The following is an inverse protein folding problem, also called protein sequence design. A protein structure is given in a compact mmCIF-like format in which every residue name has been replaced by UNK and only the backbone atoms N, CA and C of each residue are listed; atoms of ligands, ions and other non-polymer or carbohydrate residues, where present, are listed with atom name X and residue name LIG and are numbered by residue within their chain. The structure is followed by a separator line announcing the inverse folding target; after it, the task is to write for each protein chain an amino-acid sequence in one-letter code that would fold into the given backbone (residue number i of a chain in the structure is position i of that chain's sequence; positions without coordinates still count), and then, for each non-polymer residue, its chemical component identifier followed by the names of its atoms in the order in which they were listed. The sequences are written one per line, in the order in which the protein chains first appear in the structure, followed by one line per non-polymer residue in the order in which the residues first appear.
data_IF_878293621960
#
_entry.id   IF_878293621960
#
_cell.length_a   1.000
_cell.length_b   1.000
_cell.length_c   1.000
_cell.angle_alpha   90.00
_cell.angle_beta   90.00
_cell.angle_gamma   90.00
#
_symmetry.space_group_name_H-M   'P 1'
#
loop_
_entity.id
_entity.type
_entity.pdbx_description
1 polymer ?
#
# COMPACT_ATOMS: atom_id res chain seq x y z
N UNK A 1 -15.19 18.33 0.58
CA UNK A 1 -13.69 18.44 1.14
C UNK A 1 -12.47 19.55 0.52
N UNK A 2 -11.39 19.35 0.25
CA UNK A 2 -10.29 20.10 -0.23
C UNK A 2 -10.54 21.66 -0.31
N UNK A 3 -11.16 21.04 -1.71
CA UNK A 3 -11.90 22.75 -2.55
C UNK A 3 -13.00 23.34 -1.71
N UNK A 4 -13.62 23.09 -0.54
CA UNK A 4 -14.58 23.64 -0.06
C UNK A 4 -14.29 24.08 1.14
N UNK A 5 -13.17 23.69 2.08
CA UNK A 5 -12.70 23.82 2.74
C UNK A 5 -11.82 25.04 2.57
N UNK A 6 -10.55 24.88 1.29
CA UNK A 6 -9.87 26.23 0.84
C UNK A 6 -10.50 27.39 0.55
N UNK A 7 -11.31 26.90 -0.38
CA UNK A 7 -12.06 28.00 -1.41
C UNK A 7 -12.99 28.79 -0.36
N UNK A 8 -13.79 27.86 -0.16
CA UNK A 8 -15.39 28.54 0.42
C UNK A 8 -14.78 29.29 2.03
N UNK A 9 -14.16 28.45 2.87
CA UNK A 9 -13.58 29.04 4.73
C UNK A 9 -12.51 29.98 4.43
N UNK A 10 -11.60 30.15 3.08
CA UNK A 10 -10.13 30.31 3.27
C UNK A 10 -9.53 30.64 4.31
N UNK A 11 -8.92 29.09 4.49
CA UNK A 11 -8.15 28.59 5.92
C UNK A 11 -7.09 29.80 5.62
N UNK A 12 -6.33 29.95 4.40
CA UNK A 12 -5.02 30.53 4.51
C UNK A 12 -5.49 32.01 4.09
N UNK A 13 -6.26 32.68 4.28
CA UNK A 13 -6.78 34.36 4.29
C UNK A 13 -6.11 34.55 3.13
N UNK A 14 -6.32 34.06 2.32
CA UNK A 14 -5.96 34.49 0.81
C UNK A 14 -7.31 35.47 -0.07
N UNK A 15 -7.12 36.40 -0.80
CA UNK A 15 -7.90 36.56 -1.55
C UNK A 15 -9.25 35.82 -2.08
N UNK A 16 -10.48 36.16 -2.52
CA UNK A 16 -11.11 35.21 -2.57
C UNK A 16 -11.11 34.06 -3.78
N UNK A 17 -10.99 35.04 -4.73
CA UNK A 17 -10.62 34.18 -6.13
C UNK A 17 -9.25 33.39 -6.37
N UNK A 18 -8.09 33.70 -5.33
CA UNK A 18 -7.07 33.12 -5.32
C UNK A 18 -6.96 31.83 -4.26
N UNK A 19 -8.03 31.94 -3.48
CA UNK A 19 -8.56 30.56 -2.29
C UNK A 19 -9.15 29.76 -3.21
N UNK A 20 -10.22 30.23 -4.09
CA UNK A 20 -11.03 29.27 -5.25
C UNK A 20 -10.37 28.37 -5.83
N UNK A 21 -9.20 29.01 -6.58
CA UNK A 21 -8.13 28.61 -7.27
C UNK A 21 -7.13 27.43 -6.62
N UNK A 22 -6.56 27.64 -5.54
CA UNK A 22 -5.95 26.67 -4.75
C UNK A 22 -6.61 25.71 -4.53
N UNK A 23 -7.95 26.09 -3.56
CA UNK A 23 -8.72 24.76 -3.54
C UNK A 23 -9.63 23.88 -4.77
N UNK A 24 -9.22 24.61 -5.65
CA UNK A 24 -9.54 23.54 -7.26
C UNK A 24 -8.61 22.85 -7.48
N UNK A 25 -7.25 23.48 -7.37
CA UNK A 25 -6.20 22.80 -7.73
C UNK A 25 -5.92 21.64 -6.75
N UNK A 26 -5.61 21.49 -5.66
CA UNK A 26 -5.73 20.64 -4.48
C UNK A 26 -6.58 19.00 -4.76
N UNK A 27 -8.29 19.71 -4.92
CA UNK A 27 -8.86 19.07 -5.09
C UNK A 27 -8.51 18.41 -6.42
N UNK A 28 -7.70 18.29 -7.66
CA UNK A 28 -7.31 17.83 -8.95
C UNK A 28 -6.09 17.15 -8.89
N UNK A 29 -5.32 17.30 -7.64
CA UNK A 29 -4.37 17.07 -7.13
C UNK A 29 -4.72 15.51 -6.74
N UNK A 30 -5.76 15.72 -5.33
CA UNK A 30 -6.47 14.65 -5.01
C UNK A 30 -6.92 14.19 -5.73
N UNK A 31 -7.59 13.83 -6.60
CA UNK A 31 -8.31 13.30 -7.54
C UNK A 31 -7.30 11.90 -8.61
N UNK A 32 -6.61 13.10 -8.88
CA UNK A 32 -5.46 12.72 -9.93
C UNK A 32 -4.51 11.47 -8.89
N UNK A 33 -4.04 12.00 -7.58
CA UNK A 33 -3.34 11.16 -6.81
C UNK A 33 -4.07 9.64 -6.53
N UNK A 34 -5.44 9.61 -6.51
CA UNK A 34 -6.67 9.20 -6.10
C UNK A 34 -6.82 7.85 -7.38
N UNK A 35 -7.01 8.34 -8.18
CA UNK A 35 -7.06 7.37 -9.68
C UNK A 35 -5.91 7.34 -9.85
N UNK A 36 -4.91 7.52 -9.46
CA UNK A 36 -3.40 6.52 -10.16
C UNK A 36 -3.16 5.51 -8.99
N UNK A 37 -3.46 5.52 -7.57
CA UNK A 37 -3.45 4.48 -7.04
C UNK A 37 -4.59 3.78 -6.73
N UNK A 38 -5.88 4.08 -7.30
CA UNK A 38 -7.02 2.90 -7.25
C UNK A 38 -6.97 2.04 -8.45
N UNK A 39 -6.16 2.68 -10.32
CA UNK A 39 -5.58 2.07 -10.62
C UNK A 39 -4.54 1.01 -10.54
N UNK A 40 -3.80 1.48 -9.79
CA UNK A 40 -2.19 0.54 -9.43
C UNK A 40 -2.95 -0.79 -8.27
N UNK A 41 -4.07 -0.29 -7.77
CA UNK A 41 -4.37 -1.04 -6.23
C UNK A 41 -5.13 -2.54 -7.07
N UNK A 42 -5.66 -2.33 -8.15
CA UNK A 42 -6.27 -3.32 -8.77
C UNK A 42 -5.31 -4.55 -9.27
N UNK A 43 -4.06 -4.65 -9.27
CA UNK A 43 -3.30 -5.57 -8.85
C UNK A 43 -3.30 -6.38 -7.57
N UNK A 44 -3.05 -5.26 -6.83
CA UNK A 44 -2.98 -5.66 -5.22
C UNK A 44 -4.32 -6.94 -4.72
N UNK A 45 -5.45 -6.44 -5.39
CA UNK A 45 -7.06 -7.34 -5.28
C UNK A 45 -6.26 -9.20 -6.13
N UNK A 46 -5.68 -8.88 -6.80
CA UNK A 46 -5.40 -9.97 -7.47
C UNK A 46 -4.41 -10.96 -7.09
N UNK A 47 -3.41 -10.32 -6.38
CA UNK A 47 -2.52 -11.52 -5.39
C UNK A 47 -2.97 -11.67 -4.16
N UNK A 48 -4.01 -10.76 -3.15
CA UNK A 48 -4.85 -11.18 -2.28
C UNK A 48 -5.47 -12.69 -2.74
N UNK A 49 -6.45 -12.19 -3.55
CA UNK A 49 -7.03 -13.49 -4.53
C UNK A 49 -6.28 -14.84 -4.41
N UNK A 50 -4.97 -14.77 -4.75
CA UNK A 50 -4.65 -15.77 -5.27
C UNK A 50 -3.36 -16.14 -3.85
N UNK A 51 -3.21 -15.44 -2.68
CA UNK A 51 -2.57 -16.16 -1.80
C UNK A 51 -4.12 -16.33 -0.94
N UNK A 52 -5.18 -16.06 -0.58
CA UNK A 52 -6.32 -16.48 0.23
C UNK A 52 -6.55 -17.93 -0.99
N UNK A 53 -6.56 -17.83 -1.80
CA UNK A 53 -6.66 -19.37 -2.91
C UNK A 53 -5.82 -20.68 -2.32
N UNK A 54 -4.45 -20.09 -1.99
CA UNK A 54 -3.33 -20.73 -2.27
C UNK A 54 -3.12 -21.38 -0.59
N UNK A 55 -3.38 -20.53 0.15
CA UNK A 55 -3.80 -21.08 1.64
C UNK A 55 -5.39 -22.05 1.84
N UNK A 56 -6.11 -21.65 1.29
CA UNK A 56 -7.37 -22.28 0.79
C UNK A 56 -8.52 -21.24 2.00
N UNK A 57 -7.94 -20.23 2.57
CA UNK A 57 -8.44 -19.90 3.47
C UNK A 57 -9.97 -19.30 3.53
N UNK A 58 -10.96 -20.10 4.29
CA UNK A 58 -12.35 -19.81 4.34
C UNK A 58 -12.74 -18.38 4.07
N UNK A 59 -13.92 -18.46 3.63
CA UNK A 59 -14.55 -16.37 3.15
C UNK A 59 -14.66 -16.20 4.81
N UNK A 60 -15.07 -16.15 5.71
CA UNK A 60 -15.80 -16.03 6.79
C UNK A 60 -14.27 -15.54 7.61
N UNK A 61 -13.19 -16.14 7.31
CA UNK A 61 -12.05 -15.37 7.76
C UNK A 61 -11.56 -14.76 7.26
N UNK A 62 -11.37 -14.14 5.64
CA UNK A 62 -10.67 -13.41 4.71
C UNK A 62 -10.73 -12.20 5.55
N UNK A 63 -11.97 -11.76 6.17
CA UNK A 63 -12.22 -10.29 6.17
C UNK A 63 -11.54 -9.85 7.20
N UNK A 64 -11.03 -10.99 8.82
CA UNK A 64 -10.40 -10.62 9.71
C UNK A 64 -8.86 -10.62 9.52
N UNK A 65 -8.46 -11.06 8.31
CA UNK A 65 -6.94 -10.88 7.78
C UNK A 65 -6.80 -9.59 7.04
N UNK A 66 -7.61 -9.47 6.17
CA UNK A 66 -8.05 -7.95 5.34
C UNK A 66 -7.99 -6.62 6.28
N UNK A 67 -8.87 -7.01 7.30
CA UNK A 67 -8.71 -5.71 8.20
C UNK A 67 -7.35 -5.86 8.86
N UNK A 68 -6.80 -6.42 9.25
CA UNK A 68 -5.19 -6.44 9.94
C UNK A 68 -4.31 -6.13 8.65
N UNK A 69 -4.50 -6.80 8.21
CA UNK A 69 -3.92 -5.86 6.46
C UNK A 69 -3.89 -4.65 6.31
N UNK A 70 -5.02 -3.78 6.03
CA UNK A 70 -5.51 -2.90 6.00
C UNK A 70 -4.90 -1.69 7.01
N UNK A 71 -4.88 -2.17 8.31
CA UNK A 71 -4.85 -1.47 9.18
C UNK A 71 -2.72 -0.99 9.07
N UNK A 72 -2.16 -2.70 8.56
CA UNK A 72 -0.69 -2.68 8.59
C UNK A 72 -0.13 -1.73 7.17
N UNK A 73 -1.25 -1.58 6.31
CA UNK A 73 -1.20 -1.05 5.06
C UNK A 73 -1.03 0.77 5.24
N UNK A 74 -1.79 1.06 5.70
CA UNK A 74 -1.96 2.54 6.31
C UNK A 74 -0.74 2.95 6.94
N UNK A 75 -0.30 1.95 7.86
CA UNK A 75 0.57 2.14 9.14
C UNK A 75 2.09 2.33 8.28
N UNK A 76 1.91 1.25 7.26
CA UNK A 76 3.14 0.89 6.14
C UNK A 76 3.29 2.42 4.84
N UNK A 77 2.28 2.78 4.79
CA UNK A 77 2.31 3.96 3.87
C UNK A 77 2.67 5.27 4.60
N UNK A 78 1.57 5.73 5.51
CA UNK A 78 2.33 6.55 6.53
C UNK A 78 3.71 6.74 6.19
N UNK A 79 4.48 5.76 6.98
CA UNK A 79 5.87 6.06 6.94
C UNK A 79 6.51 6.01 5.80
N UNK A 80 6.51 5.24 4.48
CA UNK A 80 6.78 5.80 3.23
C UNK A 80 6.49 7.18 2.65
N UNK A 81 5.27 7.41 2.98
CA UNK A 81 4.68 9.06 2.24
C UNK A 81 5.40 10.07 2.94
N UNK A 82 5.44 9.84 4.12
CA UNK A 82 6.64 11.00 4.86
C UNK A 82 7.67 11.17 4.22
N UNK A 83 8.36 10.07 4.80
CA UNK A 83 9.97 9.66 4.54
C UNK A 83 10.32 10.18 2.79
N UNK A 84 9.53 9.39 2.32
CA UNK A 84 9.31 10.20 0.59
C UNK A 84 9.53 11.94 0.66
N UNK A 85 8.62 12.26 0.79
CA UNK A 85 8.06 13.39 0.80
C UNK A 85 9.66 14.43 1.70
N UNK A 86 10.36 13.96 2.46
CA UNK A 86 11.26 14.79 3.69
C UNK A 86 12.58 14.04 3.03
N UNK A 87 12.66 12.97 1.97
CA UNK A 87 13.62 12.87 1.06
C UNK A 87 13.61 13.70 -0.42
N UNK A 88 12.70 14.16 -0.74
CA UNK A 88 12.48 15.14 -1.74
C UNK A 88 12.49 16.26 -1.27
N UNK A 89 12.48 16.79 -0.47
CA UNK A 89 12.36 18.31 -0.03
C UNK A 89 14.10 18.17 0.33
N UNK A 90 14.77 17.11 1.01
CA UNK A 90 16.18 17.44 1.21
C UNK A 90 16.88 17.33 -0.24
N UNK A 91 16.42 16.36 -0.87
CA UNK A 91 16.92 16.15 -1.85
C UNK A 91 16.21 16.20 -3.30
N UNK A 92 16.33 16.93 -3.88
CA UNK A 92 15.60 16.75 -5.36
C UNK A 92 15.68 16.55 -6.61
N UNK A 93 17.46 15.80 -6.07
CA UNK A 93 17.88 15.18 -7.54
C UNK A 93 16.67 13.82 -7.44
N UNK A 94 16.47 13.23 -6.30
CA UNK A 94 15.96 11.95 -6.03
C UNK A 94 14.43 11.61 -6.84
N UNK A 95 13.60 13.09 -7.14
CA UNK A 95 12.64 12.91 -8.17
C UNK A 95 13.20 12.80 -9.88
N UNK A 96 14.54 12.88 -9.75
CA UNK A 96 14.76 12.09 -11.29
C UNK A 96 15.09 10.71 -10.95
N UNK A 97 15.57 10.08 -9.78
CA UNK A 97 15.64 9.07 -9.78
C UNK A 97 14.59 7.72 -9.60
N UNK A 98 13.00 8.87 -9.42
CA UNK A 98 11.73 7.85 -8.97
C UNK A 98 11.50 7.72 -10.30
N UNK A 99 11.63 9.16 -11.51
CA UNK A 99 10.86 9.27 -12.83
C UNK A 99 11.78 8.33 -13.47
N UNK A 100 12.96 8.05 -13.23
CA UNK A 100 13.83 6.91 -14.42
C UNK A 100 13.43 5.29 -13.67
N UNK A 101 13.11 5.23 -11.90
CA UNK A 101 12.33 4.11 -11.78
C UNK A 101 11.11 3.67 -12.59
N UNK A 102 10.33 4.98 -12.15
CA UNK A 102 9.15 4.39 -12.94
C UNK A 102 9.08 4.48 -14.30
N UNK A 103 9.81 5.05 -15.45
CA UNK A 103 10.27 4.61 -16.52
C UNK A 103 10.51 2.85 -17.04
N UNK A 104 11.66 2.69 -15.57
CA UNK A 104 12.33 1.54 -15.91
C UNK A 104 10.74 0.20 -15.09
N UNK A 105 10.22 0.37 -14.63
CA UNK A 105 9.20 -0.49 -13.92
C UNK A 105 8.20 -0.85 -14.95
N UNK A 106 7.93 0.47 -15.60
CA UNK A 106 6.43 0.29 -16.90
C UNK A 106 7.41 0.15 -17.94
N UNK A 107 8.27 0.11 -18.27
CA UNK A 107 9.58 -0.62 -19.65
C UNK A 107 8.82 -2.08 -19.33
N UNK A 108 9.42 -2.54 -18.23
CA UNK A 108 9.60 -4.09 -17.84
C UNK A 108 8.30 -4.57 -18.07
N UNK A 109 6.79 -4.03 -17.32
CA UNK A 109 5.66 -4.59 -17.10
C UNK A 109 5.49 -4.96 -18.89
N UNK A 110 5.91 -3.95 -19.53
CA UNK A 110 4.95 -4.37 -21.11
C UNK A 110 5.95 -5.55 -21.49
N UNK A 111 7.54 -6.39 -21.13
CA UNK A 111 8.31 -7.21 -21.88
C UNK A 111 7.77 -8.40 -21.10
N UNK A 112 7.28 -8.19 -19.40
CA UNK A 112 7.05 -9.09 -18.83
C UNK A 112 5.81 -10.27 -19.03
N UNK A 113 6.16 -11.33 -20.23
CA UNK A 113 5.10 -12.63 -20.12
C UNK A 113 4.90 -12.84 -18.73
N UNK A 114 3.51 -12.97 -19.16
CA UNK A 114 2.52 -13.55 -18.34
C UNK A 114 3.01 -15.04 -18.14
N UNK A 115 3.97 -15.25 -17.18
CA UNK A 115 4.80 -16.65 -16.64
C UNK A 115 3.80 -16.86 -15.68
N UNK A 116 2.56 -17.29 -15.78
CA UNK A 116 1.59 -18.12 -14.64
C UNK A 116 2.81 -18.72 -13.67
N UNK A 117 4.01 -17.85 -13.18
CA UNK A 117 4.56 -18.77 -12.23
C UNK A 117 3.95 -18.57 -10.87
N UNK A 118 3.96 -20.31 -10.93
CA UNK A 118 3.94 -21.02 -9.51
C UNK A 118 4.13 -20.11 -8.48
N UNK A 119 3.12 -19.72 -7.85
CA UNK A 119 3.14 -18.34 -6.51
C UNK A 119 3.27 -19.53 -5.28
N UNK A 120 4.97 -19.57 -4.97
CA UNK A 120 5.29 -20.05 -3.85
C UNK A 120 5.84 -19.27 -2.26
N UNK A 121 4.87 -18.53 -1.44
CA UNK A 121 4.63 -18.24 -0.61
C UNK A 121 6.00 -18.20 0.30
N UNK A 122 6.89 -19.86 0.21
CA UNK A 122 8.22 -20.04 0.60
C UNK A 122 9.72 -19.40 -0.21
N UNK A 123 9.05 -18.98 -1.21
CA UNK A 123 9.96 -18.47 -2.01
C UNK A 123 10.58 -16.77 -1.37
N UNK A 124 8.96 -16.58 -0.84
CA UNK A 124 9.00 -14.94 -0.57
C UNK A 124 10.21 -15.02 0.41
N UNK A 125 11.41 -13.13 0.24
CA UNK A 125 12.06 -12.67 1.23
C UNK A 125 11.40 -12.99 2.68
N UNK A 126 10.49 -12.40 3.00
CA UNK A 126 9.61 -11.68 4.05
C UNK A 126 9.45 -12.92 5.00
N UNK A 127 8.50 -13.68 4.12
CA UNK A 127 8.23 -15.47 4.94
C UNK A 127 9.77 -16.36 5.42
N UNK A 128 10.71 -15.87 4.42
CA UNK A 128 12.13 -16.73 5.01
C UNK A 128 12.42 -16.06 5.93
N UNK A 129 13.21 -14.67 6.19
CA UNK A 129 13.33 -13.98 7.47
C UNK A 129 12.31 -14.02 8.48
N UNK A 130 11.17 -14.08 8.57
CA UNK A 130 10.29 -14.02 9.42
C UNK A 130 10.32 -15.36 10.23
N UNK A 131 10.36 -17.20 9.23
CA UNK A 131 10.53 -18.09 9.84
C UNK A 131 12.08 -18.74 10.28
N UNK A 132 13.19 -17.53 10.30
CA UNK A 132 14.45 -17.60 11.40
C UNK A 132 14.23 -17.09 12.38
N UNK A 133 13.14 -16.09 12.60
CA UNK A 133 12.84 -15.53 13.92
C UNK A 133 11.99 -15.82 14.92
N UNK A 134 10.66 -16.69 14.36
CA UNK A 134 9.84 -17.31 15.12
C UNK A 134 9.07 -18.77 14.10
N UNK A 135 9.50 -19.75 15.21
CA UNK A 135 8.31 -20.66 14.64
C UNK A 135 7.30 -20.81 14.50
N UNK A 136 6.77 -21.55 13.40
CA UNK A 136 5.42 -21.66 12.58
C UNK A 136 4.63 -22.74 12.52
N UNK A 137 3.55 -23.11 13.49
CA UNK A 137 3.00 -24.03 13.79
C UNK A 137 2.25 -24.49 12.09
N UNK A 138 2.38 -25.49 12.00
CA UNK A 138 2.00 -26.71 10.83
C UNK A 138 0.54 -27.30 11.01
N UNK A 139 0.02 -26.38 12.22
CA UNK A 139 -1.90 -26.96 12.53
C UNK A 139 -2.23 -25.82 11.56
N UNK A 140 -2.83 -26.16 10.59
CA UNK A 140 -3.82 -25.43 9.83
C UNK A 140 -5.32 -24.87 10.13
N UNK A 141 -5.44 -25.89 11.52
CA UNK A 141 -6.79 -25.63 11.78
C UNK A 141 -6.58 -24.62 12.61
N UNK A 142 -5.88 -23.90 13.18
CA UNK A 142 -6.10 -22.93 13.76
C UNK A 142 -6.27 -21.41 12.73
N UNK A 143 -7.56 -20.91 13.87
CA UNK A 143 -7.51 -19.99 13.01
C UNK A 143 -7.38 -18.11 14.10
N UNK A 144 -6.80 -18.23 14.39
CA UNK A 144 -5.24 -17.32 15.48
C UNK A 144 -4.37 -16.99 14.72
N UNK A 145 -3.79 -15.54 14.79
CA UNK A 145 -2.20 -15.29 14.09
C UNK A 145 -1.21 -16.29 15.28
N UNK A 146 -1.63 -16.23 15.92
CA UNK A 146 -0.69 -16.41 17.16
C UNK A 146 -1.28 -17.69 18.16
N UNK A 147 -0.12 -18.52 18.59
CA UNK A 147 -0.56 -19.79 19.65
C UNK A 147 0.53 -20.02 19.93
N UNK A 148 0.52 -20.39 21.74
CA UNK A 148 1.15 -20.69 22.67
C UNK A 148 1.33 -21.96 22.93
N UNK A 149 1.86 -23.02 22.42
CA UNK A 149 2.42 -24.65 22.96
C UNK A 149 3.63 -24.33 23.56
N UNK A 150 3.44 -25.17 24.67
CA UNK A 150 4.62 -25.22 25.53
C UNK A 150 5.39 -24.16 26.31
N UNK A 151 4.78 -23.26 26.02
CA UNK A 151 5.16 -22.16 27.07
C UNK A 151 5.95 -21.47 25.55
N UNK A 152 6.32 -21.79 24.55
CA UNK A 152 6.78 -21.37 22.97
C UNK A 152 5.18 -20.65 22.20
N UNK A 153 5.49 -19.48 22.10
CA UNK A 153 4.98 -18.78 21.13
C UNK A 153 4.85 -18.88 19.67
N UNK A 154 3.98 -19.61 19.23
CA UNK A 154 3.89 -19.72 17.06
C UNK A 154 3.49 -18.73 16.73
N UNK A 155 3.98 -18.43 15.26
CA UNK A 155 3.42 -17.90 14.40
C UNK A 155 2.06 -19.16 13.56
N UNK A 156 1.06 -18.79 13.03
CA UNK A 156 0.15 -19.98 12.52
C UNK A 156 -0.08 -19.35 10.87
N UNK A 157 -0.62 -20.09 10.47
CA UNK A 157 -0.82 -19.92 8.53
C UNK A 157 -1.39 -18.41 8.30
N UNK A 158 -2.24 -18.60 9.24
CA UNK A 158 -2.79 -17.12 9.49
C UNK A 158 -2.21 -15.98 9.33
N UNK A 159 -1.21 -15.54 10.26
CA UNK A 159 -0.14 -14.56 10.26
C UNK A 159 1.09 -15.04 9.16
N UNK A 160 1.24 -16.00 8.66
CA UNK A 160 1.41 -15.85 7.05
C UNK A 160 1.39 -15.54 6.15
N UNK A 161 -0.18 -15.78 6.08
CA UNK A 161 -1.12 -15.03 5.10
C UNK A 161 -1.27 -13.23 4.86
N UNK A 162 -0.96 -12.93 6.26
CA UNK A 162 -1.13 -11.56 6.41
C UNK A 162 0.36 -10.97 6.45
N UNK A 163 1.29 -11.69 6.35
CA UNK A 163 2.76 -11.45 6.20
C UNK A 163 2.92 -11.10 4.66
N UNK A 164 2.10 -12.14 4.03
CA UNK A 164 2.34 -12.27 2.54
C UNK A 164 1.70 -11.25 2.13
N UNK A 165 0.46 -10.48 2.53
CA UNK A 165 -0.50 -9.72 2.20
C UNK A 165 0.47 -8.27 2.34
N UNK A 166 1.14 -8.27 3.64
CA UNK A 166 1.57 -6.68 4.06
C UNK A 166 2.90 -6.34 3.15
N UNK A 167 3.83 -7.45 2.60
CA UNK A 167 4.90 -7.54 1.95
C UNK A 167 4.37 -7.29 0.38
N UNK A 168 3.41 -8.02 -0.22
CA UNK A 168 2.63 -7.86 -1.36
C UNK A 168 2.81 -5.83 -1.45
N UNK A 169 1.71 -5.55 -0.45
CA UNK A 169 1.20 -4.07 -0.71
C UNK A 169 2.73 -3.31 -0.50
N UNK A 170 3.88 -3.88 0.18
CA UNK A 170 5.00 -3.12 -0.18
C UNK A 170 5.46 -3.15 -0.75
N UNK A 171 5.56 -4.24 -1.96
CA UNK A 171 5.97 -3.78 -3.49
C UNK A 171 5.59 -2.98 -3.90
N UNK A 172 3.91 -2.74 -3.77
CA UNK A 172 3.29 -1.91 -4.76
C UNK A 172 3.33 -0.63 -4.54
N UNK A 173 3.59 -0.34 -2.84
CA UNK A 173 4.13 0.87 -2.14
C UNK A 173 5.36 1.78 -3.07
N UNK A 174 6.21 0.92 -3.29
CA UNK A 174 7.54 1.15 -4.11
C UNK A 174 7.56 1.78 -5.30
N UNK A 175 6.02 1.47 -5.68
CA UNK A 175 5.88 2.00 -7.64
C UNK A 175 5.24 3.06 -7.43
N UNK A 176 3.87 2.83 -6.44
CA UNK A 176 2.81 3.72 -6.88
C UNK A 176 3.10 5.15 -5.71
N UNK A 177 3.74 4.92 -4.50
CA UNK A 177 4.38 6.23 -3.69
C UNK A 177 5.19 6.98 -4.82
N UNK A 178 6.29 6.84 -5.39
CA UNK A 178 6.92 8.20 -6.69
C UNK A 178 5.54 8.46 -7.59
N UNK A 179 4.70 7.65 -8.17
CA UNK A 179 3.85 8.20 -8.97
C UNK A 179 2.98 9.11 -8.45
N UNK A 180 2.54 9.08 -6.99
CA UNK A 180 1.57 10.08 -6.37
C UNK A 180 2.14 11.55 -5.82
N UNK A 181 3.44 11.09 -5.69
CA UNK A 181 4.35 12.40 -5.36
C UNK A 181 4.93 13.01 -6.21
N UNK A 182 5.03 12.25 -7.63
CA UNK A 182 4.69 13.43 -8.83
C UNK A 182 3.79 14.36 -9.16
N UNK A 183 2.50 13.72 -8.47
CA UNK A 183 1.21 14.65 -9.12
C UNK A 183 1.32 15.40 -7.69
N UNK A 184 1.32 15.37 -6.52
CA UNK A 184 1.50 16.44 -5.35
C UNK A 184 2.40 15.97 -4.32
N UNK A 185 3.48 16.89 -4.00
CA UNK A 185 4.48 16.99 -2.92
C UNK A 185 3.70 17.31 -1.57
N UNK A 186 2.19 17.84 -1.76
CA UNK A 186 1.47 17.93 -0.34
C UNK A 186 1.10 16.48 0.74
N UNK A 187 2.07 16.61 1.52
CA UNK A 187 1.83 15.16 2.58
C UNK A 187 0.20 14.68 2.46
N UNK A 188 -0.32 15.40 2.94
CA UNK A 188 -1.69 15.59 3.52
C UNK A 188 -2.27 15.10 2.13
N UNK A 189 -2.74 15.45 0.95
CA UNK A 189 -2.98 14.83 -0.43
C UNK A 189 -2.67 14.07 -0.71
N UNK A 190 -1.56 13.52 -0.27
CA UNK A 190 -1.15 12.22 -0.60
C UNK A 190 -1.22 10.95 0.01
N UNK A 191 -1.21 10.96 1.57
CA UNK A 191 -1.58 9.96 2.23
C UNK A 191 -2.74 10.26 2.48
N UNK A 192 -4.03 10.87 2.31
CA UNK A 192 -5.39 10.82 2.20
C UNK A 192 -6.05 10.24 1.02
N UNK A 193 -5.17 10.35 -0.43
CA UNK A 193 -5.67 9.83 -1.17
C UNK A 193 -4.82 8.26 -1.71
N UNK A 194 -4.50 8.13 -1.18
CA UNK A 194 -3.84 6.85 -0.67
C UNK A 194 -4.77 6.13 0.30
N UNK A 195 -5.06 6.29 0.94
CA UNK A 195 -5.99 5.55 2.53
C UNK A 195 -7.64 5.52 1.80
N UNK A 196 -8.04 6.64 1.08
CA UNK A 196 -9.31 6.67 0.28
C UNK A 196 -8.97 5.54 -0.82
N UNK A 197 -7.67 5.21 -1.46
CA UNK A 197 -8.23 4.51 -2.31
C UNK A 197 -7.94 3.00 -1.91
N UNK A 198 -7.23 2.23 -0.93
CA UNK A 198 -6.97 1.44 -0.03
C UNK A 198 -8.28 1.01 0.76
N UNK A 199 -9.19 1.97 0.99
CA UNK A 199 -10.93 1.80 1.45
C UNK A 199 -11.35 1.14 0.41
N UNK A 200 -11.45 1.93 -0.34
CA UNK A 200 -12.29 1.98 -1.96
C UNK A 200 -11.97 0.47 -2.45
N UNK A 201 -10.68 -0.27 -2.44
CA UNK A 201 -10.96 -2.02 -2.69
C UNK A 201 -11.62 -2.99 -2.25
N UNK A 202 -11.98 -2.26 -0.74
CA UNK A 202 -12.89 -3.07 -0.09
C UNK A 202 -14.38 -3.46 0.19
#
# INVERSE_FOLDING_TARGET
GIYFAVGHFNLFDLPHEEALRLGKQKALEFLTAYLIEESLSIDNLFVFIMIFGFFKIESKYQHRILFWGIIGAIVMRAIFIFAGVALIERFTWVMYVFGGFLIYTGIHMLFEKDDEKNFDPNKNFAVKLFRKLMPVSEDASLTTFFVRKDKVLYATHFFIVLLLIEASDLIFAIDSIPAVLSVSKDPFIVYTSNIFAILGLR
#
